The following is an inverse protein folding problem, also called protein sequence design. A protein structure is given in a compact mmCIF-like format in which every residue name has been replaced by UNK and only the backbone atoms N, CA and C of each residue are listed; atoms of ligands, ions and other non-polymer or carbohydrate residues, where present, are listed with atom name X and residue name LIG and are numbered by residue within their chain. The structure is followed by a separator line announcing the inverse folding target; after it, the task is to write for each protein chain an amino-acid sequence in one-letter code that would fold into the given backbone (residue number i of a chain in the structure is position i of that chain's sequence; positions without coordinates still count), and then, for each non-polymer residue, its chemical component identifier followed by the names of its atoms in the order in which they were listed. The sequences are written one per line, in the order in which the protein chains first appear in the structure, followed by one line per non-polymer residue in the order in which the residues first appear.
data_IF_430393454877
#
_entry.id   IF_430393454877
#
_cell.length_a   1.000
_cell.length_b   1.000
_cell.length_c   1.000
_cell.angle_alpha   90.00
_cell.angle_beta   90.00
_cell.angle_gamma   90.00
#
_symmetry.space_group_name_H-M   'P 1'
#
loop_
_entity.id
_entity.type
_entity.pdbx_description
1 polymer ?
#
# COMPACT_ATOMS: atom_id res chain seq x y z
N UNK A 1 36.60 -10.51 27.52
CA UNK A 1 36.81 -11.34 26.23
C UNK A 1 34.89 -11.84 25.91
N UNK A 2 34.40 -11.56 26.75
CA UNK A 2 32.59 -11.58 26.15
C UNK A 2 31.92 -10.62 25.05
N UNK A 3 32.98 -9.43 25.15
CA UNK A 3 32.76 -8.56 23.83
C UNK A 3 33.29 -8.61 23.00
N UNK A 4 34.17 -9.80 22.15
CA UNK A 4 34.08 -10.06 21.13
C UNK A 4 33.87 -11.36 20.37
N UNK A 5 33.25 -12.14 21.31
CA UNK A 5 31.92 -12.97 20.71
C UNK A 5 31.12 -12.53 20.07
N UNK A 6 30.15 -11.16 20.48
CA UNK A 6 29.16 -10.73 19.91
C UNK A 6 29.12 -9.95 19.01
N UNK A 7 31.02 -9.27 18.47
CA UNK A 7 30.97 -8.69 17.11
C UNK A 7 31.24 -10.11 15.79
N UNK A 8 31.74 -10.78 16.53
CA UNK A 8 31.24 -12.33 15.21
C UNK A 8 30.13 -11.98 15.29
N UNK A 9 29.16 -12.60 15.69
CA UNK A 9 27.79 -12.68 15.70
C UNK A 9 27.05 -11.48 14.46
N UNK A 10 27.95 -10.08 15.03
CA UNK A 10 27.38 -9.44 14.09
C UNK A 10 27.70 -9.52 12.86
N UNK A 11 29.08 -9.86 12.40
CA UNK A 11 29.71 -9.76 11.21
C UNK A 11 28.76 -11.18 10.47
N UNK A 12 28.31 -12.01 11.24
CA UNK A 12 27.53 -12.78 10.70
C UNK A 12 25.91 -13.24 10.12
N UNK A 13 25.59 -11.31 10.67
CA UNK A 13 24.36 -10.71 10.54
C UNK A 13 23.90 -10.26 9.11
N UNK A 14 24.79 -9.58 8.55
CA UNK A 14 24.84 -8.63 7.57
C UNK A 14 25.32 -9.83 6.19
N UNK A 15 25.83 -11.14 6.74
CA UNK A 15 26.51 -12.22 5.50
C UNK A 15 25.34 -12.87 5.73
N UNK A 16 24.72 -13.29 6.89
CA UNK A 16 23.44 -14.10 6.83
C UNK A 16 22.52 -13.44 5.80
N UNK A 17 22.09 -12.05 5.71
CA UNK A 17 21.02 -11.49 4.91
C UNK A 17 21.69 -11.35 3.56
N UNK A 18 23.10 -11.50 3.14
CA UNK A 18 23.61 -11.39 1.84
C UNK A 18 23.84 -13.15 1.65
N UNK A 19 23.86 -13.88 2.47
CA UNK A 19 24.23 -15.38 1.88
C UNK A 19 22.70 -16.08 1.16
N UNK A 20 21.98 -15.35 1.02
CA UNK A 20 20.62 -15.58 0.30
C UNK A 20 20.50 -15.57 -0.46
N UNK A 21 21.54 -14.91 -1.58
CA UNK A 21 21.42 -14.26 -3.10
C UNK A 21 22.42 -15.26 -3.50
N UNK A 22 21.85 -16.21 -4.73
CA UNK A 22 23.00 -16.76 -5.00
C UNK A 22 22.61 -17.59 -6.66
N UNK A 23 21.29 -17.02 -7.41
CA UNK A 23 21.13 -17.39 -8.67
C UNK A 23 21.25 -16.11 -9.89
N UNK A 24 22.59 -15.77 -10.21
CA UNK A 24 22.31 -15.08 -11.41
C UNK A 24 21.57 -15.22 -12.44
N UNK A 25 20.59 -14.71 -13.29
CA UNK A 25 19.97 -14.86 -14.47
C UNK A 25 19.64 -13.55 -14.76
N UNK A 26 20.22 -13.36 -15.91
CA UNK A 26 20.40 -12.29 -17.17
C UNK A 26 18.96 -12.09 -17.62
N UNK A 27 18.50 -11.20 -17.20
CA UNK A 27 17.20 -11.14 -18.69
C UNK A 27 17.53 -10.51 -19.52
N UNK A 28 17.28 -10.81 -20.69
CA UNK A 28 17.25 -10.41 -21.96
C UNK A 28 15.92 -10.26 -22.65
N UNK A 29 15.86 -8.97 -22.99
CA UNK A 29 15.28 -7.92 -23.83
C UNK A 29 14.10 -9.08 -25.06
N UNK A 30 12.58 -9.14 -24.62
CA UNK A 30 12.10 -9.83 -25.91
C UNK A 30 10.54 -9.65 -25.86
N UNK A 31 10.03 -8.58 -25.70
CA UNK A 31 8.83 -8.24 -26.67
C UNK A 31 8.69 -6.89 -27.58
N UNK A 32 9.62 -6.70 -28.21
CA UNK A 32 9.74 -6.00 -29.55
C UNK A 32 9.07 -7.03 -30.54
N UNK A 33 8.47 -6.93 -31.37
CA UNK A 33 7.67 -7.00 -32.26
C UNK A 33 8.52 -7.96 -33.59
N UNK A 34 8.42 -9.37 -33.78
CA UNK A 34 8.27 -9.16 -35.37
C UNK A 34 7.03 -9.14 -36.20
N UNK A 35 6.97 -8.29 -36.26
CA UNK A 35 5.94 -7.81 -37.90
C UNK A 35 6.46 -8.28 -38.89
N UNK A 36 6.71 -9.45 -39.21
CA UNK A 36 6.53 -9.91 -40.74
C UNK A 36 6.30 -9.21 -41.86
N UNK A 37 6.79 -8.79 -42.46
CA UNK A 37 6.46 -8.39 -43.67
C UNK A 37 5.95 -9.63 -44.47
N UNK A 38 4.44 -10.07 -44.86
CA UNK A 38 4.10 -10.39 -45.90
C UNK A 38 3.47 -9.28 -47.47
N UNK A 39 4.71 -8.70 -48.25
CA UNK A 39 4.28 -8.49 -49.32
C UNK A 39 3.56 -9.44 -50.80
N UNK A 40 2.33 -9.24 -50.79
CA UNK A 40 1.86 -9.96 -52.01
C UNK A 40 1.48 -8.91 -52.99
N UNK A 41 2.78 -8.51 -53.79
CA UNK A 41 2.22 -7.72 -54.93
C UNK A 41 1.49 -8.70 -56.34
N UNK A 42 0.61 -8.42 -56.83
CA UNK A 42 0.64 -8.43 -57.91
C UNK A 42 -1.18 -7.98 -58.41
N UNK A 43 -1.42 -6.88 -59.63
CA UNK A 43 -1.65 -6.75 -60.81
C UNK A 43 -2.96 -7.19 -60.85
N UNK A 44 -3.52 -6.78 -61.71
CA UNK A 44 -4.07 -5.32 -62.86
C UNK A 44 -5.16 -4.51 -62.49
N UNK A 45 -5.50 -3.63 -62.83
CA UNK A 45 -6.30 -3.43 -64.13
C UNK A 45 -6.91 -1.78 -63.92
N UNK A 46 -6.05 -0.88 -64.73
CA UNK A 46 -6.33 0.08 -65.90
C UNK A 46 -7.73 1.32 -65.53
N UNK A 47 -7.58 2.23 -65.92
CA UNK A 47 -8.53 2.95 -66.58
C UNK A 47 -9.24 4.17 -65.60
N UNK A 48 -8.15 5.47 -65.21
CA UNK A 48 -8.61 6.66 -66.88
C UNK A 48 -9.77 7.35 -66.00
N UNK A 49 -9.92 8.44 -65.38
CA UNK A 49 -10.59 9.96 -66.34
C UNK A 49 -10.19 11.14 -65.35
N UNK A 50 -10.21 11.80 -66.07
CA UNK A 50 -9.68 13.50 -66.07
C UNK A 50 -10.97 14.25 -65.59
N UNK A 51 -10.92 15.27 -64.95
CA UNK A 51 -11.86 16.50 -65.14
C UNK A 51 -12.33 17.12 -64.10
N UNK A 52 -11.85 18.21 -63.56
CA UNK A 52 -12.31 19.48 -63.71
C UNK A 52 -13.68 19.94 -63.20
N UNK A 53 -14.04 20.58 -62.27
CA UNK A 53 -13.61 22.13 -62.12
C UNK A 53 -14.36 22.53 -61.07
N UNK A 54 -14.35 23.56 -60.58
CA UNK A 54 -14.63 25.28 -60.15
C UNK A 54 -15.69 25.68 -59.24
N UNK A 55 -15.62 26.21 -58.44
CA UNK A 55 -16.20 27.43 -58.00
C UNK A 55 -17.28 27.32 -57.41
N UNK A 56 -17.57 27.99 -55.66
CA UNK A 56 -18.52 29.25 -55.30
C UNK A 56 -18.96 28.98 -54.34
N UNK A 57 -18.11 29.52 -53.27
CA UNK A 57 -19.08 30.87 -53.09
C UNK A 57 -20.58 30.79 -52.23
N UNK A 58 -21.04 31.27 -50.73
CA UNK A 58 -21.48 31.58 -50.09
C UNK A 58 -21.29 32.05 -48.87
N UNK A 59 -21.44 33.80 -48.39
CA UNK A 59 -20.90 34.51 -47.23
C UNK A 59 -22.23 34.19 -46.37
N UNK A 60 -21.80 35.03 -45.35
CA UNK A 60 -22.77 36.11 -44.32
C UNK A 60 -24.14 35.36 -43.93
N UNK A 61 -24.26 35.44 -42.52
CA UNK A 61 -24.18 36.66 -41.87
C UNK A 61 -24.78 36.37 -40.34
N UNK A 62 -24.28 37.40 -39.34
CA UNK A 62 -24.74 37.45 -37.84
C UNK A 62 -25.60 37.40 -37.30
N UNK A 63 -26.11 36.84 -36.15
CA UNK A 63 -27.15 37.69 -35.10
C UNK A 63 -26.51 37.20 -33.75
N UNK A 64 -26.18 38.09 -32.79
CA UNK A 64 -26.37 37.96 -31.05
C UNK A 64 -27.96 37.69 -30.64
N UNK A 65 -28.16 37.50 -29.53
CA UNK A 65 -28.78 37.70 -28.93
C UNK A 65 -28.55 36.84 -27.27
N UNK A 66 -28.36 38.20 -26.18
CA UNK A 66 -28.13 37.55 -24.93
C UNK A 66 -28.99 36.52 -24.25
N UNK A 67 -28.44 36.17 -23.46
CA UNK A 67 -29.18 35.88 -21.84
C UNK A 67 -28.28 35.31 -20.54
N UNK A 68 -28.09 36.46 -20.21
CA UNK A 68 -27.07 36.41 -18.92
C UNK A 68 -27.52 35.31 -17.60
N UNK A 69 -27.53 34.53 -17.54
CA UNK A 69 -27.52 33.56 -16.09
C UNK A 69 -26.67 32.46 -16.12
N UNK A 70 -25.92 33.54 -14.78
CA UNK A 70 -24.62 31.71 -14.03
C UNK A 70 -24.08 31.10 -14.16
N UNK A 71 -22.80 31.30 -14.66
CA UNK A 71 -21.89 30.92 -14.55
C UNK A 71 -19.93 31.09 -14.71
N UNK A 72 -19.51 31.70 -13.65
CA UNK A 72 -18.23 31.95 -13.41
C UNK A 72 -17.76 31.30 -12.46
N UNK A 73 -17.27 30.38 -12.39
CA UNK A 73 -16.10 29.26 -11.96
C UNK A 73 -15.40 27.55 -12.70
N UNK A 74 -16.35 27.79 -14.31
CA UNK A 74 -15.41 27.03 -14.54
C UNK A 74 -14.86 27.30 -15.82
N UNK A 75 -14.41 28.23 -15.93
CA UNK A 75 -13.94 28.69 -17.33
C UNK A 75 -12.35 28.89 -16.81
N UNK A 76 -11.89 28.61 -15.30
CA UNK A 76 -10.59 28.97 -15.02
C UNK A 76 -9.92 27.42 -15.12
N UNK A 77 -10.87 26.14 -15.53
CA UNK A 77 -10.33 24.68 -15.28
C UNK A 77 -9.69 24.82 -16.67
N UNK A 78 -10.31 25.43 -17.43
CA UNK A 78 -9.53 24.90 -19.14
C UNK A 78 -8.47 25.23 -19.44
N UNK A 79 -7.94 26.57 -18.93
CA UNK A 79 -6.99 27.29 -18.93
C UNK A 79 -5.86 26.54 -18.21
N UNK A 80 -5.29 26.13 -17.69
CA UNK A 80 -4.66 25.38 -16.75
C UNK A 80 -4.04 24.24 -17.65
N UNK A 81 -4.86 23.60 -18.10
CA UNK A 81 -4.65 22.44 -18.94
C UNK A 81 -3.66 22.36 -20.12
N UNK A 82 -3.55 23.49 -20.89
CA UNK A 82 -2.72 23.40 -21.72
C UNK A 82 -1.32 24.40 -22.02
N UNK A 83 -0.46 24.07 -20.34
CA UNK A 83 0.80 24.57 -20.36
C UNK A 83 1.97 23.18 -19.61
N UNK A 84 1.18 22.36 -19.38
CA UNK A 84 1.52 21.32 -18.20
C UNK A 84 2.45 19.97 -18.94
N UNK A 85 1.71 19.42 -20.62
CA UNK A 85 2.33 18.59 -21.34
C UNK A 85 3.69 19.02 -22.43
N UNK A 86 4.54 18.67 -21.11
CA UNK A 86 5.70 18.17 -21.87
C UNK A 86 6.59 16.58 -21.57
N UNK A 87 6.34 15.25 -22.28
CA UNK A 87 6.62 14.48 -22.08
C UNK A 87 7.27 13.76 -20.97
N UNK A 88 6.14 12.99 -20.47
CA UNK A 88 6.69 11.52 -19.69
C UNK A 88 5.96 10.75 -20.68
N UNK A 89 6.40 9.25 -20.80
CA UNK A 89 6.06 8.17 -21.88
C UNK A 89 5.06 7.62 -21.18
N UNK A 90 4.06 8.11 -21.33
CA UNK A 90 2.28 8.03 -20.68
C UNK A 90 1.73 6.41 -21.73
N UNK A 91 2.57 5.41 -21.85
CA UNK A 91 1.87 3.93 -22.72
C UNK A 91 2.37 3.29 -21.84
N UNK A 92 3.18 3.08 -20.46
CA UNK A 92 3.35 2.04 -19.75
C UNK A 92 2.23 1.32 -18.61
N UNK A 93 1.99 2.91 -18.17
CA UNK A 93 0.91 2.76 -16.80
C UNK A 93 -0.51 2.36 -17.28
N UNK A 94 -1.04 2.40 -19.03
CA UNK A 94 -2.28 2.19 -18.77
C UNK A 94 -2.52 1.03 -20.01
N UNK A 95 -1.46 0.05 -20.00
CA UNK A 95 -1.92 -1.02 -21.09
C UNK A 95 -2.35 -2.09 -19.78
N UNK A 96 -2.00 -1.51 -18.14
CA UNK A 96 -2.16 -2.72 -17.52
C UNK A 96 -3.70 -2.94 -16.90
N UNK A 97 -4.11 -2.00 -16.67
CA UNK A 97 -6.01 -2.47 -16.28
C UNK A 97 -6.93 -2.89 -16.98
N UNK A 98 -6.35 -3.57 -18.33
CA UNK A 98 -7.61 -4.59 -19.37
C UNK A 98 -6.81 -5.90 -19.44
N UNK A 99 -5.92 -6.46 -18.46
CA UNK A 99 -5.35 -7.53 -18.63
C UNK A 99 -6.31 -8.54 -18.30
N UNK A 100 -6.57 -9.94 -18.77
CA UNK A 100 -7.25 -11.13 -17.97
C UNK A 100 -6.75 -11.43 -17.21
N UNK A 101 -7.52 -11.86 -16.13
CA UNK A 101 -7.36 -12.38 -14.57
C UNK A 101 -6.03 -13.64 -14.79
N UNK A 102 -5.86 -14.61 -15.92
CA UNK A 102 -4.86 -15.24 -15.84
C UNK A 102 -3.87 -14.78 -16.32
N UNK A 103 -3.61 -13.46 -16.91
CA UNK A 103 -1.82 -12.94 -17.06
C UNK A 103 -1.19 -12.21 -15.89
N UNK A 104 -2.44 -12.11 -14.65
CA UNK A 104 -1.84 -11.63 -13.52
C UNK A 104 -1.14 -12.02 -12.62
N UNK A 105 -1.85 -13.17 -12.50
CA UNK A 105 -1.96 -14.55 -11.55
C UNK A 105 -0.66 -14.69 -12.36
N UNK A 106 -0.62 -15.32 -13.47
CA UNK A 106 1.06 -16.02 -14.04
C UNK A 106 1.53 -14.79 -13.98
N UNK A 107 1.73 -12.99 -14.41
CA UNK A 107 2.90 -12.76 -13.86
C UNK A 107 3.58 -12.61 -12.53
N UNK A 108 2.11 -12.81 -11.67
CA UNK A 108 2.93 -12.74 -9.79
C UNK A 108 3.87 -13.85 -10.04
N UNK A 109 2.79 -14.97 -9.99
CA UNK A 109 3.32 -16.39 -9.72
C UNK A 109 4.95 -16.71 -10.34
N UNK A 110 5.26 -16.10 -11.63
CA UNK A 110 6.65 -15.85 -12.38
C UNK A 110 7.19 -15.13 -11.75
N UNK A 111 7.32 -13.62 -11.13
CA UNK A 111 8.29 -12.69 -10.60
C UNK A 111 8.24 -13.49 -9.19
N UNK A 112 7.13 -14.00 -8.51
CA UNK A 112 7.70 -14.05 -7.11
C UNK A 112 8.37 -15.45 -6.92
N UNK A 113 8.49 -16.68 -7.95
CA UNK A 113 9.24 -18.01 -7.87
C UNK A 113 10.48 -18.03 -8.59
N UNK A 114 10.84 -16.71 -9.23
CA UNK A 114 12.07 -16.44 -9.72
C UNK A 114 13.26 -15.46 -9.45
N UNK A 115 12.34 -14.46 -8.50
CA UNK A 115 13.08 -13.54 -8.28
C UNK A 115 13.97 -13.36 -6.94
N UNK A 116 14.71 -12.75 -7.59
CA UNK A 116 16.17 -12.87 -6.15
C UNK A 116 15.69 -11.70 -5.41
N UNK A 117 15.39 -12.00 -4.21
CA UNK A 117 15.05 -10.34 -3.37
C UNK A 117 16.58 -9.46 -3.07
N UNK A 118 16.15 -8.25 -3.16
CA UNK A 118 17.27 -7.63 -3.65
C UNK A 118 16.74 -6.48 -2.11
N UNK A 119 18.07 -6.41 -1.13
CA UNK A 119 17.73 -5.83 -0.04
C UNK A 119 18.75 -4.92 0.39
N UNK A 120 18.29 -3.33 0.35
CA UNK A 120 19.01 -2.33 0.93
C UNK A 120 18.93 -2.23 2.31
N UNK A 121 19.80 -2.11 3.21
CA UNK A 121 20.40 -1.13 4.59
C UNK A 121 21.16 -0.48 4.49
N UNK A 122 20.48 0.84 4.96
CA UNK A 122 20.86 2.22 4.97
C UNK A 122 21.96 2.33 5.81
N UNK A 123 22.18 1.78 6.80
CA UNK A 123 22.98 1.85 7.87
C UNK A 123 22.75 0.48 8.94
N UNK A 124 23.75 -0.40 8.84
CA UNK A 124 23.87 -1.56 9.34
C UNK A 124 24.19 -1.64 10.74
N UNK A 125 25.21 -0.58 11.10
CA UNK A 125 25.15 -0.28 12.68
C UNK A 125 23.94 0.67 13.25
N UNK A 126 23.51 1.26 12.71
CA UNK A 126 22.41 2.25 13.20
C UNK A 126 21.16 0.99 13.55
N UNK A 127 20.88 0.42 12.52
CA UNK A 127 19.76 -0.72 12.44
C UNK A 127 20.17 -1.72 13.58
N UNK A 128 21.18 -1.79 13.71
CA UNK A 128 21.47 -2.82 14.66
C UNK A 128 21.65 -2.24 16.56
N UNK A 129 21.68 -0.69 16.39
CA UNK A 129 21.24 -0.09 17.70
C UNK A 129 20.25 0.14 17.91
N UNK A 130 18.95 0.33 17.05
CA UNK A 130 17.69 0.31 17.11
C UNK A 130 17.02 -0.54 17.53
N UNK A 131 17.47 -2.40 16.83
CA UNK A 131 17.49 -3.91 17.36
C UNK A 131 17.57 -3.74 18.97
N UNK A 132 18.59 -3.36 19.12
CA UNK A 132 19.30 -2.78 20.63
C UNK A 132 18.35 -2.64 21.90
N UNK A 133 17.95 -1.12 21.50
CA UNK A 133 16.60 -0.33 21.81
C UNK A 133 15.33 -0.88 21.69
N UNK A 134 14.94 -1.93 20.86
CA UNK A 134 13.61 -2.85 20.61
C UNK A 134 13.69 -4.03 21.27
N UNK A 135 15.30 -4.56 21.85
CA UNK A 135 14.66 -5.81 22.88
C UNK A 135 14.98 -5.58 24.21
N UNK A 136 15.67 -4.37 24.51
CA UNK A 136 16.10 -3.76 25.74
C UNK A 136 14.36 -3.56 26.61
N UNK A 137 14.21 -4.50 27.22
CA UNK A 137 13.23 -4.35 28.38
C UNK A 137 13.19 -3.47 28.99
N UNK A 138 12.72 -2.34 29.18
CA UNK A 138 12.81 -1.75 29.85
C UNK A 138 12.17 -1.74 31.17
N UNK A 139 13.26 -2.44 32.61
CA UNK A 139 13.38 -2.85 33.45
C UNK A 139 12.85 -1.17 34.35
N UNK A 140 12.80 -0.42 33.55
CA UNK A 140 12.24 1.26 33.61
C UNK A 140 11.29 1.37 35.16
N UNK A 141 10.49 0.34 35.20
CA UNK A 141 9.09 0.36 36.36
C UNK A 141 10.08 -0.16 37.28
N UNK A 142 10.90 -1.04 37.49
CA UNK A 142 11.13 -1.53 38.86
C UNK A 142 12.09 -0.88 40.16
N UNK A 143 12.53 0.30 39.50
CA UNK A 143 13.26 1.31 40.75
C UNK A 143 12.34 2.56 41.04
N UNK A 144 11.10 2.79 40.52
CA UNK A 144 10.05 3.42 41.67
C UNK A 144 8.83 3.16 42.60
N UNK A 145 9.27 1.46 42.82
CA UNK A 145 8.11 1.12 43.60
C UNK A 145 8.77 -0.27 44.53
N UNK A 146 10.28 0.35 45.09
CA UNK A 146 10.85 -0.37 46.09
C UNK A 146 10.05 0.37 47.72
N UNK A 147 9.16 0.91 47.95
CA UNK A 147 8.60 1.80 48.83
C UNK A 147 7.14 1.65 49.34
N UNK A 148 6.18 0.01 49.21
CA UNK A 148 5.11 -0.15 49.38
C UNK A 148 5.45 -1.88 49.21
N UNK A 149 5.35 -2.03 50.22
CA UNK A 149 5.69 -3.44 50.93
C UNK A 149 4.57 -4.56 51.04
N UNK A 150 3.40 -3.99 51.00
CA UNK A 150 1.43 -4.49 51.55
C UNK A 150 0.60 -4.56 50.44
N UNK A 151 1.23 -5.03 49.17
CA UNK A 151 0.38 -5.59 48.03
C UNK A 151 0.15 -6.70 46.89
N UNK A 152 1.59 -7.61 46.99
CA UNK A 152 2.44 -8.37 46.72
C UNK A 152 1.65 -9.22 45.85
N UNK A 153 0.87 -9.81 45.96
CA UNK A 153 0.62 -11.23 44.83
C UNK A 153 -0.46 -10.61 43.79
N UNK A 154 -0.92 -9.86 43.44
CA UNK A 154 -2.23 -9.36 42.72
C UNK A 154 -0.88 -8.26 41.98
N UNK A 155 0.10 -7.56 42.55
CA UNK A 155 0.57 -6.27 41.80
C UNK A 155 1.90 -7.68 41.28
N UNK A 156 2.47 -8.08 42.21
CA UNK A 156 3.57 -8.94 41.16
C UNK A 156 2.95 -10.18 40.15
N UNK A 157 1.83 -10.23 40.22
CA UNK A 157 1.01 -11.35 38.89
C UNK A 157 0.71 -10.06 37.84
N UNK A 158 0.25 -8.84 38.14
CA UNK A 158 -0.11 -7.64 37.23
C UNK A 158 1.57 -7.01 36.78
N UNK A 159 2.60 -7.51 37.17
CA UNK A 159 4.11 -6.61 36.92
C UNK A 159 4.43 -7.97 36.09
N UNK A 160 4.14 -9.15 35.97
CA UNK A 160 4.85 -10.25 35.53
C UNK A 160 3.94 -10.46 34.11
N UNK A 161 2.77 -9.70 34.30
CA UNK A 161 2.01 -9.51 33.14
C UNK A 161 2.47 -8.69 32.19
N UNK A 162 3.14 -7.67 32.81
CA UNK A 162 3.31 -6.37 32.10
C UNK A 162 5.02 -6.90 31.79
N UNK A 163 5.47 -7.49 32.46
CA UNK A 163 7.02 -7.62 32.41
C UNK A 163 7.33 -8.20 31.19
N UNK A 164 6.13 -9.32 30.59
CA UNK A 164 6.04 -10.42 29.88
C UNK A 164 5.80 -9.61 28.26
N UNK A 165 4.98 -8.12 28.64
CA UNK A 165 4.88 -7.47 27.55
C UNK A 165 5.61 -7.17 26.32
N UNK A 166 5.09 -7.50 25.10
CA UNK A 166 6.26 -7.04 23.84
C UNK A 166 6.07 -5.67 23.90
N UNK A 167 7.25 -4.84 24.33
CA UNK A 167 7.45 -3.16 24.25
C UNK A 167 7.57 -2.34 23.06
N UNK A 168 7.17 -3.07 21.85
CA UNK A 168 6.78 -2.83 20.45
C UNK A 168 5.60 -2.63 20.07
N UNK A 169 5.26 -1.48 18.25
CA UNK A 169 4.46 -1.86 17.69
C UNK A 169 4.65 -2.61 16.22
N UNK A 170 3.91 -3.33 15.72
CA UNK A 170 3.94 -3.17 14.33
C UNK A 170 3.23 -2.34 13.83
N UNK A 171 3.45 -1.53 12.58
CA UNK A 171 2.65 -0.97 12.03
C UNK A 171 2.72 -0.98 10.42
N UNK A 172 1.51 -1.39 9.69
CA UNK A 172 1.76 -1.50 8.25
C UNK A 172 0.65 -1.14 7.39
N UNK A 173 0.77 -0.31 6.56
CA UNK A 173 -0.22 -0.09 5.01
C UNK A 173 -1.01 -0.96 5.21
N UNK A 174 -1.95 -1.14 4.50
CA UNK A 174 -2.37 -2.64 3.73
C UNK A 174 -1.92 -2.82 2.13
N UNK A 175 -2.39 -1.29 1.68
CA UNK A 175 -2.14 -1.26 -0.03
C UNK A 175 -0.31 -0.94 -0.22
N UNK A 176 0.07 -2.10 -0.85
CA UNK A 176 1.86 -1.80 -0.87
C UNK A 176 2.50 -2.35 -0.23
N UNK A 177 2.41 -2.93 1.21
CA UNK A 177 2.93 -3.25 2.14
C UNK A 177 2.61 -4.79 1.95
N UNK A 178 1.52 -4.93 2.65
CA UNK A 178 1.23 -6.32 3.35
C UNK A 178 0.61 -6.96 1.58
N UNK A 179 0.08 -6.43 0.57
CA UNK A 179 -0.32 -6.71 -0.46
C UNK A 179 0.71 -5.69 -1.32
N UNK A 180 1.24 -6.62 -2.69
CA UNK A 180 1.83 -6.20 -3.83
C UNK A 180 1.24 -4.87 -3.99
N UNK A 181 2.14 -4.38 -4.82
CA UNK A 181 1.81 -2.47 -4.96
C UNK A 181 0.83 -2.44 -6.26
N UNK A 182 0.56 -1.12 -6.46
CA UNK A 182 -0.56 -0.45 -7.41
C UNK A 182 -1.79 -0.96 -7.30
N UNK A 183 -1.90 -2.81 -7.83
CA UNK A 183 -3.36 -3.07 -8.22
C UNK A 183 -3.75 -3.90 -7.58
N UNK A 184 -2.94 -4.39 -6.19
CA UNK A 184 -3.97 -4.78 -5.35
C UNK A 184 -4.50 -4.56 -4.38
N UNK A 185 -5.04 -3.70 -4.14
CA UNK A 185 -5.92 -2.84 -3.38
C UNK A 185 -7.28 -3.85 -2.69
N UNK A 186 -7.96 -3.03 -1.45
CA UNK A 186 -8.88 -3.58 -0.92
C UNK A 186 -10.02 -3.79 -2.28
N UNK A 187 -10.22 -2.76 -2.84
CA UNK A 187 -11.65 -2.65 -3.85
C UNK A 187 -11.18 -3.72 -5.50
N UNK A 188 -9.77 -3.97 -5.49
CA UNK A 188 -9.29 -4.99 -6.77
C UNK A 188 -10.71 -5.85 -6.73
N UNK A 189 -11.25 -6.55 -5.52
CA UNK A 189 -12.23 -7.26 -5.80
C UNK A 189 -13.59 -7.11 -6.27
N UNK A 190 -13.92 -5.81 -6.71
CA UNK A 190 -14.86 -5.18 -7.35
C UNK A 190 -14.57 -5.32 -8.64
N UNK A 191 -13.67 -4.72 -8.61
CA UNK A 191 -12.54 -4.06 -10.40
C UNK A 191 -12.67 -5.57 -10.75
N UNK A 192 -12.07 -6.56 -10.47
CA UNK A 192 -11.83 -7.87 -10.86
C UNK A 192 -13.34 -8.91 -11.30
N UNK A 193 -14.47 -8.53 -10.10
CA UNK A 193 -15.40 -9.36 -10.68
C UNK A 193 -16.40 -9.13 -11.34
N UNK A 194 -16.65 -9.67 -12.40
CA UNK A 194 -18.25 -9.94 -13.40
C UNK A 194 -19.54 -9.73 -12.67
N UNK A 195 -19.92 -9.64 -11.00
CA UNK A 195 -20.98 -8.79 -10.82
C UNK A 195 -21.04 -7.54 -10.49
N UNK A 196 -19.85 -7.18 -10.87
CA UNK A 196 -19.73 -5.65 -10.12
C UNK A 196 -19.55 -4.91 -12.25
N UNK A 197 -20.55 -3.86 -12.40
CA UNK A 197 -21.13 -3.01 -13.88
C UNK A 197 -19.63 -2.47 -14.02
N UNK A 198 -19.56 -2.52 -15.44
CA UNK A 198 -18.80 -1.92 -16.27
C UNK A 198 -18.94 -0.45 -16.04
N UNK A 199 -19.92 0.43 -15.72
CA UNK A 199 -19.84 2.03 -15.55
C UNK A 199 -19.44 2.25 -14.13
N UNK A 200 -19.49 1.58 -13.31
CA UNK A 200 -18.96 1.32 -11.96
C UNK A 200 -17.10 1.00 -12.00
N UNK A 201 -16.64 0.35 -12.94
CA UNK A 201 -15.27 0.34 -13.11
C UNK A 201 -14.51 1.24 -13.81
N UNK A 202 -15.20 1.57 -14.88
CA UNK A 202 -15.02 3.05 -15.65
C UNK A 202 -14.92 3.72 -14.60
N UNK A 203 -16.11 4.38 -14.03
CA UNK A 203 -15.39 5.67 -13.29
C UNK A 203 -14.55 5.65 -11.87
N UNK A 204 -14.23 4.33 -11.79
CA UNK A 204 -13.72 3.97 -10.13
C UNK A 204 -12.40 4.10 -10.76
N UNK A 205 -11.79 3.92 -12.22
CA UNK A 205 -10.67 3.97 -12.65
C UNK A 205 -10.23 5.94 -13.03
N UNK A 206 -11.42 6.39 -13.34
CA UNK A 206 -11.41 7.42 -13.99
C UNK A 206 -10.99 8.58 -12.64
N UNK A 207 -11.74 7.91 -11.19
CA UNK A 207 -11.48 9.07 -10.30
C UNK A 207 -10.32 8.52 -9.44
N UNK A 208 -9.64 7.22 -10.11
CA UNK A 208 -8.43 6.80 -9.35
C UNK A 208 -7.62 7.56 -10.19
N UNK A 209 -7.62 7.43 -11.69
CA UNK A 209 -6.42 8.19 -12.39
C UNK A 209 -6.20 9.80 -11.86
N UNK A 210 -7.28 10.47 -11.84
CA UNK A 210 -7.58 11.94 -11.51
C UNK A 210 -6.70 11.81 -10.16
N UNK A 211 -6.99 11.12 -9.27
CA UNK A 211 -6.13 11.08 -7.95
C UNK A 211 -4.53 11.31 -7.54
N UNK A 212 -4.48 10.45 -8.85
CA UNK A 212 -2.66 9.74 -8.87
C UNK A 212 -2.03 11.00 -9.32
N UNK A 213 -2.80 11.86 -10.58
CA UNK A 213 -2.04 12.98 -11.10
C UNK A 213 -1.80 13.83 -9.79
N UNK A 214 -2.41 14.62 -9.48
CA UNK A 214 -2.53 15.37 -8.09
C UNK A 214 -1.47 14.91 -7.43
N UNK A 215 -1.77 13.27 -6.68
CA UNK A 215 -1.16 13.11 -5.61
C UNK A 215 0.73 13.42 -5.90
N UNK A 216 0.65 12.83 -6.71
CA UNK A 216 2.68 13.12 -8.02
C UNK A 216 2.82 14.28 -8.23
N UNK A 217 2.02 15.44 -8.54
CA UNK A 217 2.21 16.98 -8.39
C UNK A 217 2.99 16.95 -7.54
N UNK A 218 4.10 17.32 -8.01
CA UNK A 218 5.63 17.99 -6.80
C UNK A 218 5.10 19.94 -6.47
N UNK A 219 3.95 20.40 -7.24
CA UNK A 219 3.97 21.56 -6.74
C UNK A 219 2.77 21.37 -5.77
N UNK A 220 1.82 21.06 -5.69
CA UNK A 220 0.74 21.19 -5.04
C UNK A 220 1.24 21.57 -3.31
N UNK A 221 0.43 22.08 -2.55
CA UNK A 221 0.23 21.97 -1.54
C UNK A 221 -0.39 20.69 -0.47
N UNK A 222 0.56 20.25 0.33
CA UNK A 222 -0.24 19.15 1.11
C UNK A 222 -1.35 19.21 1.66
N UNK A 223 -1.98 20.42 2.25
CA UNK A 223 -3.29 20.64 2.44
C UNK A 223 -4.42 20.69 1.50
N UNK A 224 -3.46 20.93 -0.24
CA UNK A 224 -4.57 20.58 -1.01
C UNK A 224 -4.81 19.21 -1.67
N UNK A 225 -3.19 18.82 -1.41
CA UNK A 225 -3.02 16.97 -2.03
C UNK A 225 -4.44 16.14 -0.47
N UNK A 226 -4.84 16.38 0.28
CA UNK A 226 -5.23 15.95 1.40
C UNK A 226 -6.60 16.07 0.97
N UNK A 227 -7.17 17.58 0.94
CA UNK A 227 -8.36 17.68 0.20
C UNK A 227 -9.14 16.69 -0.89
N UNK A 228 -7.85 16.68 -1.85
CA UNK A 228 -8.21 15.84 -3.48
C UNK A 228 -8.81 14.32 -2.79
N UNK A 229 -7.55 14.01 -1.77
CA UNK A 229 -7.84 13.06 -1.34
C UNK A 229 -8.81 12.61 -0.80
N UNK A 230 -9.34 13.29 0.47
CA UNK A 230 -10.72 13.22 0.82
C UNK A 230 -11.82 13.50 -0.16
N UNK A 231 -12.19 14.03 -1.39
CA UNK A 231 -13.07 14.41 -2.75
C UNK A 231 -12.62 12.98 -2.95
N UNK A 232 -11.70 12.44 -3.61
CA UNK A 232 -11.93 11.14 -4.12
C UNK A 232 -12.54 10.28 -3.30
N UNK A 233 -12.19 9.89 -2.05
CA UNK A 233 -13.01 8.79 -1.25
C UNK A 233 -14.18 9.22 -0.68
N UNK A 234 -14.89 10.37 -1.03
CA UNK A 234 -16.45 10.83 -1.05
C UNK A 234 -16.78 10.30 -2.54
N UNK A 235 -16.65 10.72 -3.71
CA UNK A 235 -16.75 10.30 -5.18
C UNK A 235 -16.64 8.56 -4.89
N UNK A 236 -16.17 7.70 -4.27
CA UNK A 236 -15.95 6.38 -4.29
C UNK A 236 -16.87 5.74 -3.71
N UNK A 237 -17.29 6.18 -2.45
CA UNK A 237 -18.38 6.60 -1.34
C UNK A 237 -19.84 6.69 -2.28
N UNK A 238 -20.10 7.67 -3.17
CA UNK A 238 -21.42 7.83 -3.77
C UNK A 238 -21.37 6.77 -5.18
N UNK A 239 -20.34 6.31 -5.69
CA UNK A 239 -20.28 5.43 -6.82
C UNK A 239 -20.85 4.06 -6.10
N UNK A 240 -19.90 3.59 -4.85
CA UNK A 240 -20.75 2.17 -4.16
C UNK A 240 -21.75 2.31 -3.99
N UNK A 241 -22.54 3.11 -3.18
CA UNK A 241 -24.14 3.45 -3.31
C UNK A 241 -24.92 3.31 -4.38
N UNK A 242 -24.62 4.05 -5.90
CA UNK A 242 -25.14 3.79 -7.29
C UNK A 242 -24.88 2.70 -7.48
N UNK A 243 -23.82 1.33 -7.27
CA UNK A 243 -23.31 0.37 -7.80
C UNK A 243 -24.93 -0.73 -7.25
N UNK A 244 -25.71 -0.41 -5.83
CA UNK A 244 -26.19 -1.01 -5.36
C UNK A 244 -26.21 -2.71 -5.15
N UNK A 245 -24.87 -3.16 -5.14
CA UNK A 245 -24.11 -4.03 -4.69
C UNK A 245 -25.29 -4.97 -3.20
N UNK A 246 -25.73 -5.87 -3.66
CA UNK A 246 -26.50 -6.74 -2.50
C UNK A 246 -25.39 -7.36 -1.29
N UNK A 247 -25.89 -7.65 -0.05
CA UNK A 247 -24.92 -8.46 0.57
C UNK A 247 -24.71 -9.56 0.29
N UNK A 248 -25.54 -10.60 -0.75
CA UNK A 248 -25.60 -11.92 -1.65
C UNK A 248 -24.41 -11.66 -2.33
N UNK A 249 -24.67 -10.94 -3.36
CA UNK A 249 -23.37 -10.31 -4.06
C UNK A 249 -22.31 -10.40 -3.76
N UNK A 250 -22.04 -9.77 -2.55
CA UNK A 250 -20.77 -9.43 -2.42
C UNK A 250 -19.93 -10.35 -1.04
N UNK A 251 -20.88 -11.27 -1.00
CA UNK A 251 -20.56 -12.59 0.01
C UNK A 251 -19.97 -13.67 -1.71
N UNK A 252 -20.52 -13.48 -2.78
CA UNK A 252 -20.21 -14.01 -3.96
C UNK A 252 -18.61 -13.40 -4.36
N UNK A 253 -18.72 -12.04 -4.73
CA UNK A 253 -17.50 -11.39 -4.91
C UNK A 253 -16.40 -11.77 -3.90
N UNK A 254 -16.40 -11.76 -2.85
CA UNK A 254 -15.51 -11.70 -1.66
C UNK A 254 -15.20 -13.45 -1.50
N UNK A 255 -15.84 -14.51 -2.15
CA UNK A 255 -15.37 -16.00 -2.56
C UNK A 255 -14.83 -16.24 -3.88
N UNK A 256 -15.11 -15.53 -4.83
CA UNK A 256 -14.19 -15.74 -6.11
C UNK A 256 -13.62 -14.93 -6.68
N UNK A 257 -13.04 -13.72 -5.69
CA UNK A 257 -11.61 -12.72 -6.12
C UNK A 257 -10.99 -12.89 -4.92
N UNK A 258 -9.42 -12.68 -5.51
CA UNK A 258 -8.64 -12.58 -4.42
C UNK A 258 -7.88 -11.59 -4.25
N UNK A 259 -7.63 -11.10 -3.20
CA UNK A 259 -6.49 -10.33 -2.99
C UNK A 259 -4.69 -11.08 -2.75
N UNK A 260 -4.03 -10.31 -3.43
CA UNK A 260 -2.37 -11.40 -3.22
C UNK A 260 -1.35 -10.67 -1.94
N UNK A 261 -1.80 -11.27 -1.26
CA UNK A 261 -0.76 -10.96 -0.33
C UNK A 261 0.43 -10.93 -0.04
N UNK A 262 1.55 -10.47 -0.01
CA UNK A 262 3.03 -10.76 -0.31
C UNK A 262 3.55 -12.31 0.23
N UNK A 263 4.25 -12.81 -0.48
CA UNK A 263 4.90 -14.39 0.44
C UNK A 263 5.32 -13.95 1.66
N UNK A 264 5.39 -14.76 2.73
CA UNK A 264 5.40 -15.48 4.09
C UNK A 264 4.76 -14.45 5.08
N UNK A 265 3.60 -13.96 4.70
CA UNK A 265 3.25 -12.94 5.25
C UNK A 265 1.97 -13.82 6.50
N UNK A 266 1.72 -14.68 5.82
CA UNK A 266 0.81 -15.27 7.02
C UNK A 266 1.73 -15.79 7.86
N UNK A 267 2.83 -16.49 7.76
CA UNK A 267 4.08 -16.47 8.66
C UNK A 267 4.56 -15.38 9.50
N UNK A 268 4.55 -14.89 9.02
CA UNK A 268 4.75 -13.00 9.79
C UNK A 268 3.49 -12.80 10.70
N UNK A 269 2.10 -13.28 10.35
CA UNK A 269 1.34 -12.73 11.71
C UNK A 269 1.13 -14.17 12.69
N UNK A 270 1.45 -15.39 12.36
CA UNK A 270 1.88 -16.19 13.10
C UNK A 270 3.04 -15.70 14.23
N UNK A 271 3.60 -15.52 13.80
CA UNK A 271 5.08 -15.00 14.62
C UNK A 271 4.58 -13.75 15.57
N UNK A 272 3.57 -12.60 14.95
CA UNK A 272 3.53 -11.83 15.55
C UNK A 272 2.36 -12.00 16.38
N UNK A 273 1.51 -12.86 16.72
CA UNK A 273 0.48 -13.27 17.24
C UNK A 273 0.86 -14.29 18.27
N UNK A 274 1.53 -14.92 18.33
CA UNK A 274 1.92 -16.08 19.10
C UNK A 274 3.17 -15.53 19.82
N UNK A 275 3.50 -14.17 19.62
CA UNK A 275 4.20 -13.71 21.00
C UNK A 275 3.56 -12.29 20.82
N UNK A 276 2.34 -12.38 21.25
CA UNK A 276 1.36 -11.10 21.47
C UNK A 276 1.59 -9.67 21.25
N UNK A 277 2.50 -9.68 19.85
CA UNK A 277 3.04 -7.91 19.68
C UNK A 277 1.81 -7.32 19.02
N UNK A 278 1.61 -5.85 20.06
CA UNK A 278 0.81 -5.53 19.21
C UNK A 278 1.02 -4.76 17.64
N UNK A 279 0.32 -5.52 16.62
CA UNK A 279 0.31 -5.11 15.25
C UNK A 279 -1.24 -4.37 14.65
N UNK A 280 -0.96 -3.13 13.93
CA UNK A 280 -2.24 -2.48 13.56
C UNK A 280 -1.87 -2.17 12.34
N UNK A 281 -3.04 -2.60 11.31
CA UNK A 281 -3.08 -2.77 9.61
C UNK A 281 -4.32 -1.46 9.66
N UNK A 282 -3.48 -0.37 8.92
CA UNK A 282 -3.85 1.16 8.24
C UNK A 282 -4.20 0.94 6.49
N UNK A 283 -5.25 1.41 6.27
CA UNK A 283 -5.59 1.39 5.00
C UNK A 283 -7.12 2.08 4.81
N UNK A 284 -6.75 2.64 3.45
CA UNK A 284 -7.57 3.38 2.88
C UNK A 284 -8.47 3.01 2.13
N UNK A 285 -8.52 1.68 1.78
CA UNK A 285 -9.65 0.33 1.31
C UNK A 285 -10.98 0.38 2.46
N UNK A 286 -11.41 -0.61 1.95
CA UNK A 286 -12.42 -0.58 3.12
C UNK A 286 -12.37 -2.03 3.75
N UNK A 287 -12.68 -2.08 4.96
CA UNK A 287 -12.32 -3.11 6.26
C UNK A 287 -12.87 -4.36 6.05
N UNK A 288 -13.71 -3.90 5.21
CA UNK A 288 -14.97 -5.49 5.27
C UNK A 288 -14.51 -6.34 4.07
N UNK A 289 -13.79 -5.62 3.00
CA UNK A 289 -12.61 -6.19 2.03
C UNK A 289 -11.80 -6.93 2.45
N UNK A 290 -11.20 -6.25 2.79
CA UNK A 290 -9.60 -6.66 3.94
C UNK A 290 -10.18 -8.22 4.55
N UNK A 291 -11.16 -7.86 5.91
CA UNK A 291 -11.30 -9.01 7.00
C UNK A 291 -11.97 -10.37 5.92
N UNK A 292 -12.44 -10.10 4.86
CA UNK A 292 -12.91 -11.29 3.95
C UNK A 292 -11.75 -11.66 2.92
N UNK A 293 -10.66 -11.23 2.82
CA UNK A 293 -9.73 -11.63 1.64
C UNK A 293 -8.61 -12.53 2.87
N UNK A 294 -8.69 -12.14 4.14
CA UNK A 294 -8.03 -12.82 5.35
C UNK A 294 -8.74 -14.06 5.60
N UNK A 295 -10.20 -13.96 5.68
CA UNK A 295 -11.22 -15.56 5.68
C UNK A 295 -10.85 -16.48 4.44
N UNK A 296 -10.76 -15.73 3.23
CA UNK A 296 -10.89 -16.52 2.13
C UNK A 296 -9.93 -17.16 1.88
N UNK A 297 -8.66 -16.65 1.94
CA UNK A 297 -7.38 -17.15 2.60
C UNK A 297 -6.99 -18.46 3.62
N UNK A 298 -8.06 -18.26 4.45
CA UNK A 298 -7.57 -19.16 5.55
C UNK A 298 -6.23 -18.46 6.39
N UNK A 299 -6.31 -17.50 6.63
CA UNK A 299 -4.94 -17.25 7.24
C UNK A 299 -4.86 -17.21 8.59
N UNK A 300 -4.23 -18.47 9.06
CA UNK A 300 -4.18 -19.21 10.67
C UNK A 300 -4.09 -17.66 11.56
N UNK A 301 -4.82 -17.52 12.88
CA UNK A 301 -4.34 -16.60 13.98
C UNK A 301 -5.00 -15.19 13.40
N UNK A 302 -5.57 -15.00 11.74
CA UNK A 302 -6.20 -13.77 11.64
C UNK A 302 -7.59 -13.53 12.43
N UNK A 303 -8.31 -14.68 12.57
CA UNK A 303 -9.66 -14.43 13.77
C UNK A 303 -9.67 -14.02 14.79
N UNK A 304 -8.19 -14.51 15.56
CA UNK A 304 -7.74 -14.31 17.06
C UNK A 304 -7.13 -12.68 16.87
N UNK A 305 -6.65 -12.43 15.87
CA UNK A 305 -6.08 -11.10 15.53
C UNK A 305 -7.40 -10.03 15.49
N UNK A 306 -7.20 -9.29 16.95
CA UNK A 306 -8.54 -8.54 17.28
C UNK A 306 -8.72 -7.63 16.10
N UNK A 307 -10.07 -7.48 15.54
CA UNK A 307 -10.47 -6.61 14.57
C UNK A 307 -10.82 -4.65 14.82
N UNK A 308 -10.36 -4.96 15.94
CA UNK A 308 -10.19 -3.11 16.38
C UNK A 308 -8.31 -2.62 16.31
N UNK A 309 -7.40 -3.33 15.67
CA UNK A 309 -6.36 -3.06 15.19
C UNK A 309 -6.47 -3.07 13.57
N UNK A 310 -7.27 -3.28 12.61
CA UNK A 310 -7.61 -2.51 11.57
C UNK A 310 -8.05 -1.41 11.43
N UNK A 311 -7.63 -0.28 10.60
CA UNK A 311 -7.58 1.07 10.87
C UNK A 311 -8.15 1.29 9.25
N UNK A 312 -9.47 1.39 9.06
CA UNK A 312 -9.93 1.80 8.01
C UNK A 312 -11.29 1.62 7.75
N UNK A 313 -11.85 1.95 6.33
CA UNK A 313 -13.05 2.65 5.94
C UNK A 313 -14.30 1.22 6.43
N UNK A 314 -15.37 1.38 7.29
CA UNK A 314 -16.22 0.46 6.86
C UNK A 314 -17.59 0.27 5.79
N UNK A 315 -17.71 -0.63 5.41
CA UNK A 315 -19.21 -0.30 4.23
C UNK A 315 -19.95 -0.47 5.50
N UNK A 316 -21.10 0.80 4.74
CA UNK A 316 -22.35 0.91 5.05
C UNK A 316 -23.74 -0.17 4.66
N UNK A 317 -24.15 -1.53 5.55
CA UNK A 317 -25.16 -1.81 4.97
C UNK A 317 -26.52 -1.59 5.48
N UNK A 318 -27.41 -1.52 4.48
CA UNK A 318 -29.27 -0.85 4.84
C UNK A 318 -29.70 -1.66 3.94
N UNK A 319 -30.49 -2.58 4.71
CA UNK A 319 -31.46 -3.50 4.08
C UNK A 319 -31.13 -4.61 3.37
N UNK A 320 -29.72 -5.08 3.95
CA UNK A 320 -29.01 -6.15 2.32
C UNK A 320 -28.41 -5.69 1.21
N UNK A 321 -28.23 -3.61 0.94
CA UNK A 321 -27.59 -3.38 -0.09
C UNK A 321 -26.63 -2.50 0.59
N UNK A 322 -25.59 -2.23 0.20
CA UNK A 322 -24.36 -1.17 0.11
C UNK A 322 -24.94 0.34 -0.08
N UNK A 323 -24.47 0.69 0.48
CA UNK A 323 -25.06 2.65 0.82
C UNK A 323 -23.65 3.22 0.83
N UNK A 324 -22.50 2.51 0.63
CA UNK A 324 -21.15 3.24 0.78
C UNK A 324 -20.64 3.10 1.92
N UNK A 325 -19.87 4.30 2.71
CA UNK A 325 -19.20 4.13 3.73
C UNK A 325 -20.31 4.52 5.22
N UNK A 326 -19.78 3.54 6.08
CA UNK A 326 -20.45 3.77 7.60
C UNK A 326 -19.50 5.24 7.94
N UNK A 327 -18.12 5.50 8.15
CA UNK A 327 -17.68 6.08 8.65
C UNK A 327 -17.65 7.45 8.79
N UNK A 328 -17.95 8.57 9.65
CA UNK A 328 -18.33 9.73 9.46
C UNK A 328 -16.87 10.59 9.34
N UNK A 329 -15.83 9.53 9.81
CA UNK A 329 -14.01 9.96 9.30
C UNK A 329 -13.30 8.97 8.05
N UNK A 330 -13.10 9.82 7.15
CA UNK A 330 -12.91 8.69 6.24
C UNK A 330 -11.20 8.52 6.34
N UNK A 331 -10.48 7.39 5.87
CA UNK A 331 -9.37 7.31 5.74
C UNK A 331 -8.53 7.46 4.53
N UNK A 332 -8.11 7.81 4.04
CA UNK A 332 -7.12 8.04 3.03
C UNK A 332 -5.47 7.85 3.28
N UNK A 333 -4.60 7.85 1.68
CA UNK A 333 -3.55 7.53 1.90
C UNK A 333 -2.40 8.75 2.65
N UNK A 334 -3.26 9.99 2.56
CA UNK A 334 -2.39 11.08 3.03
C UNK A 334 -3.27 11.21 4.82
N UNK A 335 -3.46 10.75 5.57
CA UNK A 335 -3.91 10.49 6.73
C UNK A 335 -4.05 9.42 7.65
N UNK A 336 -3.26 7.99 7.28
CA UNK A 336 -3.14 7.03 7.57
C UNK A 336 -2.48 7.40 8.94
N UNK A 337 -1.47 8.05 9.13
CA UNK A 337 -1.02 8.32 10.61
C UNK A 337 -1.31 9.28 11.63
N UNK A 338 -2.21 9.85 10.91
CA UNK A 338 -2.93 10.61 11.87
C UNK A 338 -4.64 10.00 12.18
N UNK A 339 -4.91 8.80 11.50
CA UNK A 339 -5.81 8.21 12.43
C UNK A 339 -5.40 6.87 13.62
N UNK A 340 -4.19 6.64 13.25
CA UNK A 340 -3.70 6.19 14.31
C UNK A 340 -3.24 7.59 15.55
N UNK A 341 -2.77 8.43 15.32
CA UNK A 341 -2.42 9.19 16.27
C UNK A 341 -3.41 10.10 16.95
N UNK A 342 -4.73 10.27 16.54
CA UNK A 342 -5.80 10.49 17.11
C UNK A 342 -6.67 9.35 17.91
N UNK A 343 -6.49 8.06 17.67
CA UNK A 343 -6.95 7.14 18.22
C UNK A 343 -6.23 6.69 19.80
N UNK A 344 -4.63 6.97 19.61
CA UNK A 344 -4.01 7.35 20.66
C UNK A 344 -4.20 8.13 21.79
N UNK A 345 -4.38 9.49 21.28
CA UNK A 345 -4.98 10.66 21.70
C UNK A 345 -6.13 10.67 22.21
N UNK A 346 -7.12 9.81 21.92
CA UNK A 346 -8.64 9.43 22.17
C UNK A 346 -8.32 7.80 23.45
N UNK A 347 -7.04 7.80 23.62
CA UNK A 347 -7.15 6.57 24.63
C UNK A 347 -7.94 4.97 23.88
N UNK A 348 -8.32 5.31 23.04
CA UNK A 348 -8.82 4.13 21.82
C UNK A 348 -7.53 2.94 21.85
N UNK A 349 -6.52 3.57 21.79
CA UNK A 349 -5.20 2.11 21.39
C UNK A 349 -4.38 3.15 22.48
N UNK A 350 -3.68 1.80 23.18
CA UNK A 350 -2.41 1.76 24.25
C UNK A 350 -1.08 1.77 22.97
N UNK A 351 -0.55 2.56 22.32
CA UNK A 351 0.49 2.14 21.55
C UNK A 351 1.95 2.28 22.32
N UNK A 352 2.53 1.68 21.98
CA UNK A 352 4.35 1.37 22.56
C UNK A 352 4.57 2.66 22.08
N UNK A 353 5.90 2.96 22.70
CA UNK A 353 6.91 3.79 22.50
C UNK A 353 7.92 3.69 21.67
N UNK A 354 8.02 1.89 21.47
CA UNK A 354 9.45 1.53 19.83
C UNK A 354 7.95 1.17 18.84
N UNK A 355 7.98 1.38 17.65
CA UNK A 355 7.43 1.13 16.02
C UNK A 355 8.56 0.02 15.33
N UNK A 356 8.08 -0.73 14.65
CA UNK A 356 7.68 -1.02 13.21
C UNK A 356 7.18 -0.48 12.26
N UNK A 357 7.29 0.29 11.61
CA UNK A 357 6.73 0.58 10.06
C UNK A 357 7.14 0.10 9.02
N UNK A 358 6.06 -0.67 8.43
CA UNK A 358 6.46 -1.69 7.14
C UNK A 358 6.09 -0.61 6.16
N UNK A 359 6.24 0.09 5.00
CA UNK A 359 5.52 0.88 4.55
C UNK A 359 5.81 1.17 2.66
N UNK A 360 5.36 1.25 1.88
CA UNK A 360 5.74 1.77 0.46
C UNK A 360 6.14 3.21 -0.01
N UNK A 361 5.45 3.60 1.02
CA UNK A 361 5.79 5.64 0.46
C UNK A 361 6.45 6.10 1.27
N UNK A 362 7.39 7.11 0.45
CA UNK A 362 8.42 7.87 1.90
C UNK A 362 8.16 8.68 2.79
N UNK A 363 6.53 9.30 2.21
CA UNK A 363 5.68 10.36 2.88
C UNK A 363 4.97 10.00 4.20
N UNK A 364 4.28 8.81 4.38
CA UNK A 364 4.47 8.01 5.18
C UNK A 364 5.09 8.15 6.61
N UNK A 365 6.51 8.05 6.05
CA UNK A 365 7.37 7.39 7.50
C UNK A 365 7.89 8.56 8.32
N UNK A 366 7.60 9.66 7.94
CA UNK A 366 8.39 11.17 8.47
C UNK A 366 7.66 11.39 9.74
N UNK A 367 6.13 10.72 9.60
CA UNK A 367 4.87 11.34 10.34
C UNK A 367 4.72 10.36 11.11
N UNK A 368 4.99 9.38 11.59
CA UNK A 368 5.20 8.29 12.52
C UNK A 368 6.25 8.56 14.05
N UNK A 369 6.84 9.89 13.45
CA UNK A 369 7.62 10.10 14.33
C UNK A 369 6.83 10.83 15.63
N UNK A 370 5.56 11.21 15.10
CA UNK A 370 4.69 12.46 15.88
C UNK A 370 3.94 10.64 17.07
N UNK A 371 4.04 9.74 16.60
CA UNK A 371 3.17 9.30 17.14
C UNK A 371 4.44 7.67 18.26
N UNK A 372 5.42 7.72 17.78
CA UNK A 372 6.60 6.55 18.10
C UNK A 372 7.72 7.13 18.66
N UNK A 373 8.54 7.21 19.46
CA UNK A 373 9.49 7.82 19.83
C UNK A 373 11.14 7.13 19.27
N UNK A 374 10.95 5.72 19.08
CA UNK A 374 11.77 5.38 18.45
C UNK A 374 11.81 3.95 17.39
N UNK A 375 12.10 4.22 15.71
CA UNK A 375 11.21 3.83 14.59
C UNK A 375 12.30 3.13 13.70
N UNK A 376 12.00 1.56 13.68
CA UNK A 376 12.51 0.77 12.52
C UNK A 376 11.66 0.82 11.59
N UNK A 377 12.62 0.97 10.51
CA UNK A 377 11.29 1.56 8.99
C UNK A 377 11.93 0.51 7.90
N UNK A 378 11.12 0.00 7.14
CA UNK A 378 11.26 -0.90 6.24
C UNK A 378 10.23 -0.70 5.31
N UNK A 379 10.96 -0.35 4.12
CA UNK A 379 10.12 -0.35 2.63
C UNK A 379 9.84 -1.13 1.92
N UNK A 380 8.72 -1.36 1.13
CA UNK A 380 9.05 -1.77 -0.16
C UNK A 380 9.15 -1.02 -1.30
N UNK A 381 10.09 -1.29 -2.46
CA UNK A 381 10.27 -0.46 -3.75
C UNK A 381 10.25 -1.01 -4.89
N UNK A 382 9.77 -0.64 -5.97
CA UNK A 382 10.66 -0.86 -6.90
C UNK A 382 11.80 -0.31 -7.72
N UNK A 383 12.69 -0.91 -7.61
CA UNK A 383 13.94 -0.55 -8.49
C UNK A 383 13.84 -0.67 -9.89
N UNK A 384 12.80 -1.10 -10.53
CA UNK A 384 12.78 -0.88 -11.69
C UNK A 384 12.03 0.12 -12.25
N UNK A 385 10.25 -0.28 -11.56
CA UNK A 385 9.45 0.73 -12.15
C UNK A 385 9.52 1.97 -11.80
N UNK A 386 10.28 2.51 -10.86
CA UNK A 386 9.97 3.74 -10.03
C UNK A 386 11.44 3.90 -9.49
N UNK A 387 12.72 4.03 -10.31
CA UNK A 387 13.96 4.06 -9.57
C UNK A 387 14.21 4.77 -8.84
N UNK A 388 13.83 6.45 -9.02
CA UNK A 388 13.73 7.59 -8.63
C UNK A 388 13.24 7.66 -7.29
N UNK A 389 12.10 6.98 -6.85
CA UNK A 389 11.24 6.75 -5.64
C UNK A 389 12.52 5.97 -4.84
N UNK A 390 12.99 4.64 -5.45
CA UNK A 390 13.54 3.12 -4.87
C UNK A 390 14.59 4.35 -4.36
N UNK A 391 15.44 5.10 -4.90
CA UNK A 391 16.56 5.34 -4.38
C UNK A 391 16.63 6.79 -3.53
N UNK A 392 15.22 7.31 -3.26
CA UNK A 392 14.70 8.64 -1.93
C UNK A 392 14.13 7.08 -0.87
N UNK A 393 13.80 6.04 -1.08
CA UNK A 393 13.64 5.16 -0.19
C UNK A 393 14.66 4.81 0.42
N UNK A 394 15.93 4.42 0.18
CA UNK A 394 17.11 3.92 0.37
C UNK A 394 18.02 5.25 1.27
N UNK A 395 17.42 6.04 1.08
CA UNK A 395 17.46 7.46 1.92
C UNK A 395 16.96 7.67 3.22
N UNK A 396 15.83 6.96 3.04
CA UNK A 396 14.68 7.19 4.38
C UNK A 396 14.39 6.18 4.88
N UNK A 397 14.49 4.81 4.67
CA UNK A 397 14.04 3.71 5.65
C UNK A 397 15.49 3.54 6.25
N UNK A 398 15.28 2.59 7.28
CA UNK A 398 16.66 1.88 7.63
C UNK A 398 17.08 0.68 6.56
N UNK A 399 15.70 -0.19 6.17
CA UNK A 399 15.80 -1.52 5.26
C UNK A 399 14.66 -0.64 4.22
N UNK A 400 15.21 -0.95 2.64
CA UNK A 400 14.48 -1.23 1.36
C UNK A 400 14.50 -2.51 1.18
N UNK A 401 13.62 -3.29 0.65
CA UNK A 401 12.85 -4.68 0.28
C UNK A 401 12.46 -3.89 -1.04
N UNK A 402 13.00 -5.03 -2.15
CA UNK A 402 12.95 -4.92 -3.82
C UNK A 402 11.11 -5.26 -3.70
N UNK A 403 10.25 -4.60 -4.62
CA UNK A 403 8.69 -4.75 -4.54
C UNK A 403 8.20 -6.02 -5.23
N UNK A 404 9.46 -6.82 -5.47
CA UNK A 404 8.91 -8.27 -5.55
C UNK A 404 9.00 -8.72 -4.18
N UNK A 405 9.96 -8.24 -3.36
CA UNK A 405 10.09 -9.14 -2.33
C UNK A 405 9.12 -9.39 -1.14
N UNK A 406 9.55 -10.18 -0.27
CA UNK A 406 8.74 -11.15 0.53
C UNK A 406 9.03 -10.70 2.14
N UNK A 407 7.87 -11.24 2.94
CA UNK A 407 8.36 -10.89 3.95
C UNK A 407 9.12 -12.07 4.81
N UNK A 408 10.11 -12.73 4.44
CA UNK A 408 11.00 -13.56 5.35
C UNK A 408 11.83 -12.43 5.71
N UNK A 409 12.72 -11.27 5.07
CA UNK A 409 13.18 -10.68 5.71
C UNK A 409 12.47 -10.07 7.34
N UNK A 410 11.49 -9.67 6.88
CA UNK A 410 10.70 -8.83 7.74
C UNK A 410 10.54 -9.93 9.17
N UNK A 411 10.31 -10.81 8.74
CA UNK A 411 10.14 -12.42 9.68
C UNK A 411 11.32 -12.47 10.47
N UNK A 412 12.27 -12.75 10.08
CA UNK A 412 13.42 -12.29 10.33
C UNK A 412 14.07 -11.60 11.69
N UNK A 413 14.03 -10.09 11.16
CA UNK A 413 14.36 -9.05 12.01
C UNK A 413 13.01 -9.05 13.32
N UNK A 414 11.97 -9.54 13.40
CA UNK A 414 11.25 -9.67 14.16
C UNK A 414 11.51 -10.74 14.87
N UNK A 415 11.75 -11.51 14.33
CA UNK A 415 12.49 -13.25 15.19
C UNK A 415 13.07 -12.24 16.14
N UNK A 416 14.40 -11.77 15.72
CA UNK A 416 15.36 -11.31 16.07
C UNK A 416 15.45 -10.55 17.62
N UNK A 417 14.93 -9.24 16.81
CA UNK A 417 14.44 -8.29 18.59
C UNK A 417 13.67 -9.34 19.27
N UNK A 418 12.41 -10.56 19.06
CA UNK A 418 11.58 -11.35 20.09
C UNK A 418 12.61 -11.97 20.94
N UNK A 419 13.68 -12.71 19.95
CA UNK A 419 14.59 -13.55 20.82
C UNK A 419 15.42 -13.05 22.03
N UNK A 420 16.06 -11.36 21.46
CA UNK A 420 16.88 -11.06 22.13
C UNK A 420 16.25 -10.21 23.57
N UNK A 421 14.96 -9.61 23.68
CA UNK A 421 14.03 -9.41 24.20
C UNK A 421 14.01 -10.86 25.92
N UNK A 422 14.12 -11.97 25.33
CA UNK A 422 13.97 -12.97 26.08
C UNK A 422 15.10 -13.57 26.46
N UNK A 423 16.14 -13.37 26.12
CA UNK A 423 17.54 -13.88 26.73
C UNK A 423 17.63 -13.05 27.43
N UNK A 424 17.50 -11.69 27.60
CA UNK A 424 18.04 -10.72 28.66
C UNK A 424 17.21 -11.04 30.07
N UNK A 425 15.76 -12.02 30.00
CA UNK A 425 15.45 -12.00 31.39
C UNK A 425 16.13 -13.36 32.64
#
# INVERSE_FOLDING_TARGET
MQLFQNLNKLKNFSKFLKSSQKIEVCYFSTLRGSGEKESFSNNDDRNSYQGRGDNNNYKNNYNNNNNRGFNKNNDRYQRSNQRGQQNYNQQSVFAQYDKPKNILTQAYKIATENHEEQIFIRDEQNLQEKIDIFSENTMYEKEQIQENEENDEIQQQQLQKQNQQVQFDIVSPFEGSITLQFENNPFSLFMNSDKISVEFKQNYHRIMKESLLFQNDKMLHYTRKEGIQREFQYQLHALLEKENITLKQFQEIVQEEDIYLRNKYDEFLDLVFDNQVPYYIISQGAKDLIENSFKSKKVQNFFEFKRNNIISNQLLWQQGQLKGFNNRSIVHQNNLYQKLLNKKQKGLLNLNNNAIIIGSNTKDISNYDQVYNNIISIGFGSSIEHPKEFDLMKEKFDIVIDNFGTYVQINKIVQEILEKSKSQE
#
